data_IF_210900531956
#
_entry.id   IF_210900531956
#
_cell.length_a   1.000
_cell.length_b   1.000
_cell.length_c   1.000
_cell.angle_alpha   90.00
_cell.angle_beta   90.00
_cell.angle_gamma   90.00
#
_symmetry.space_group_name_H-M   'P 1'
#
loop_
_entity.id
_entity.type
_entity.pdbx_description
1 polymer ?
#
# COMPACT_ATOMS: atom_id res chain seq x y z
N UNK A 1 1.57 26.52 -19.41
CA UNK A 1 2.10 25.64 -17.96
C UNK A 1 1.01 24.84 -17.01
N UNK A 2 1.74 23.55 -17.66
CA UNK A 2 1.14 22.09 -17.25
C UNK A 2 1.21 22.32 -15.86
N UNK A 3 0.00 22.41 -15.07
CA UNK A 3 0.34 21.85 -13.78
C UNK A 3 1.12 20.38 -14.04
N UNK A 4 1.93 20.59 -12.64
CA UNK A 4 2.75 18.96 -13.03
C UNK A 4 1.44 17.85 -11.55
N UNK A 5 1.40 16.74 -12.17
CA UNK A 5 0.13 16.10 -11.80
C UNK A 5 0.88 15.66 -10.24
N UNK A 6 0.14 15.71 -9.24
CA UNK A 6 0.96 15.08 -7.91
C UNK A 6 1.34 14.24 -7.75
N UNK A 7 0.68 12.81 -9.00
CA UNK A 7 1.21 11.71 -9.12
C UNK A 7 2.45 11.78 -9.40
N UNK A 8 3.22 12.75 -10.60
CA UNK A 8 4.36 12.38 -11.35
C UNK A 8 5.34 12.37 -9.67
N UNK A 9 5.10 12.93 -9.23
CA UNK A 9 5.97 12.72 -7.59
C UNK A 9 6.59 11.55 -6.87
N UNK A 10 5.30 10.54 -7.36
CA UNK A 10 5.78 9.27 -6.61
C UNK A 10 6.16 8.11 -7.30
N UNK A 11 7.28 7.53 -7.16
CA UNK A 11 7.83 6.60 -8.41
C UNK A 11 7.44 5.41 -8.61
N UNK A 12 6.42 5.29 -7.75
CA UNK A 12 5.82 4.00 -7.97
C UNK A 12 4.64 3.98 -8.54
N UNK A 13 4.30 5.28 -8.89
CA UNK A 13 3.48 5.60 -10.30
C UNK A 13 3.96 5.38 -11.59
N UNK A 14 3.51 4.27 -12.31
CA UNK A 14 4.21 4.35 -13.29
C UNK A 14 3.88 4.42 -14.69
N UNK A 15 4.23 5.24 -15.82
CA UNK A 15 3.76 5.41 -17.07
C UNK A 15 3.87 4.12 -17.70
N UNK A 16 4.30 2.97 -17.85
CA UNK A 16 3.82 1.75 -18.44
C UNK A 16 3.17 0.81 -17.79
N UNK A 17 2.75 -0.28 -18.38
CA UNK A 17 2.04 -1.60 -18.04
C UNK A 17 2.87 -2.07 -17.27
N UNK A 18 2.54 -2.94 -16.00
CA UNK A 18 2.61 -3.60 -14.90
C UNK A 18 2.79 -5.32 -15.01
N UNK A 19 3.69 -5.77 -15.93
CA UNK A 19 3.92 -6.95 -16.60
C UNK A 19 2.69 -8.10 -15.71
N UNK A 20 3.32 -8.19 -14.34
CA UNK A 20 2.97 -9.10 -12.98
C UNK A 20 2.06 -7.81 -12.03
N UNK A 21 1.21 -6.95 -12.96
CA UNK A 21 0.35 -6.50 -11.48
C UNK A 21 -0.72 -6.74 -10.15
N UNK A 22 -0.59 -8.63 -10.29
CA UNK A 22 -1.52 -9.61 -8.91
C UNK A 22 0.11 -9.15 -8.17
N UNK A 23 0.96 -8.80 -8.27
CA UNK A 23 2.31 -9.30 -7.35
C UNK A 23 2.98 -8.07 -7.28
N UNK A 24 2.48 -7.02 -7.82
CA UNK A 24 3.66 -5.90 -7.80
C UNK A 24 3.00 -4.68 -7.18
N UNK A 25 3.61 -4.09 -6.10
CA UNK A 25 3.09 -2.96 -5.75
C UNK A 25 3.05 -1.28 -6.71
N UNK A 26 3.82 -1.65 -7.66
CA UNK A 26 3.36 -0.71 -8.87
C UNK A 26 2.07 -0.04 -9.17
N UNK A 27 1.60 1.13 -9.83
CA UNK A 27 -0.03 1.41 -10.22
C UNK A 27 0.51 2.09 -11.58
N UNK A 28 0.03 2.26 -12.77
CA UNK A 28 0.01 2.63 -13.71
C UNK A 28 -0.51 4.09 -13.69
N UNK A 29 0.17 4.57 -14.03
CA UNK A 29 -0.38 5.79 -14.09
C UNK A 29 -1.55 6.53 -14.72
N UNK A 30 -1.81 5.81 -15.79
CA UNK A 30 -3.13 5.95 -16.69
C UNK A 30 -4.56 5.75 -15.38
N UNK A 31 -4.80 4.55 -14.79
CA UNK A 31 -5.12 3.93 -14.02
C UNK A 31 -5.07 4.89 -12.71
N UNK A 32 -4.16 5.24 -12.02
CA UNK A 32 -4.26 6.10 -10.77
C UNK A 32 -4.91 7.34 -11.61
N UNK A 33 -4.26 7.99 -12.95
CA UNK A 33 -5.56 9.20 -13.29
C UNK A 33 -6.91 9.12 -13.83
N UNK A 34 -6.70 7.71 -14.31
CA UNK A 34 -8.64 7.42 -14.59
C UNK A 34 -9.38 7.22 -12.90
N UNK A 35 -9.25 6.62 -12.25
CA UNK A 35 -9.50 6.84 -11.05
C UNK A 35 -9.73 8.00 -10.21
N UNK A 36 -10.63 8.80 -11.02
CA UNK A 36 -11.38 10.34 -9.88
C UNK A 36 -12.27 10.11 -9.25
N UNK A 37 -12.70 9.00 -9.04
CA UNK A 37 -13.85 8.79 -7.81
C UNK A 37 -13.10 8.40 -6.68
N UNK A 38 -12.65 8.90 -5.79
CA UNK A 38 -12.35 8.39 -4.24
C UNK A 38 -12.99 7.36 -3.24
N UNK A 39 -14.29 7.72 -3.65
CA UNK A 39 -15.23 6.24 -2.66
C UNK A 39 -14.86 5.19 -3.58
N UNK A 40 -15.14 4.89 -4.87
CA UNK A 40 -15.03 3.81 -5.63
C UNK A 40 -13.65 3.34 -5.33
N UNK A 41 -11.96 4.23 -5.38
CA UNK A 41 -11.06 3.73 -4.79
C UNK A 41 -10.77 2.89 -3.64
N UNK A 42 -11.44 3.76 -3.12
CA UNK A 42 -11.47 3.57 -1.34
C UNK A 42 -12.37 1.85 -1.12
N UNK A 43 -13.32 1.70 -1.85
CA UNK A 43 -14.50 0.46 -2.04
C UNK A 43 -12.94 -0.68 -2.66
N UNK A 44 -12.21 -0.54 -3.42
CA UNK A 44 -11.25 -1.27 -4.11
C UNK A 44 -10.60 -1.23 -3.12
N UNK A 45 -9.71 -0.84 -2.17
CA UNK A 45 -8.63 -0.65 -1.22
C UNK A 45 -9.33 -1.81 -0.26
N UNK A 46 -10.75 -1.47 0.18
CA UNK A 46 -11.07 -2.47 1.01
C UNK A 46 -11.48 -3.85 0.42
N UNK A 47 -11.73 -3.91 -0.22
CA UNK A 47 -12.06 -5.40 -1.38
C UNK A 47 -10.52 -6.29 -1.31
N UNK A 48 -9.54 -5.37 -1.26
CA UNK A 48 -8.19 -6.13 -1.20
C UNK A 48 -7.55 -6.30 0.16
N UNK A 49 -7.86 -5.12 1.07
CA UNK A 49 -7.95 -5.67 2.39
C UNK A 49 -8.82 -7.19 2.98
N UNK A 50 -10.05 -7.49 2.31
CA UNK A 50 -10.87 -8.71 2.85
C UNK A 50 -10.40 -9.66 1.86
N UNK A 51 -10.18 -9.71 0.78
CA UNK A 51 -9.86 -10.86 0.16
C UNK A 51 -8.22 -11.23 -0.06
N UNK A 52 -7.39 -10.29 0.42
CA UNK A 52 -5.90 -10.73 0.27
C UNK A 52 -5.63 -11.04 1.42
N UNK A 53 -5.85 -9.96 2.74
CA UNK A 53 -5.38 -9.99 4.23
C UNK A 53 -6.24 -10.82 5.22
N UNK A 54 -7.86 -10.27 5.27
CA UNK A 54 -8.49 -10.72 6.48
C UNK A 54 -9.24 -12.54 6.33
N UNK A 55 -9.29 -12.51 4.63
CA UNK A 55 -9.42 -13.87 4.33
C UNK A 55 -8.32 -15.52 5.01
N UNK A 56 -7.22 -14.78 5.03
CA UNK A 56 -5.80 -15.53 5.11
C UNK A 56 -5.67 -15.92 6.61
N UNK A 57 -6.00 -17.50 6.66
CA UNK A 57 -5.24 -18.72 7.61
C UNK A 57 -4.11 -18.59 8.06
N UNK A 58 -3.39 -18.36 7.41
CA UNK A 58 -1.92 -18.34 7.61
C UNK A 58 -1.42 -17.17 8.61
N UNK A 59 -1.88 -15.97 8.30
CA UNK A 59 -1.75 -14.51 8.80
C UNK A 59 -2.04 -14.71 9.92
N UNK A 60 -1.07 -13.93 10.82
CA UNK A 60 -1.34 -13.67 12.49
C UNK A 60 -2.79 -12.50 12.60
N UNK A 61 -3.25 -12.73 14.10
CA UNK A 61 -4.48 -11.81 14.06
C UNK A 61 -3.64 -10.22 13.86
N UNK A 62 -2.47 -9.93 14.60
CA UNK A 62 -1.55 -8.92 14.45
C UNK A 62 -1.66 -8.69 13.04
N UNK A 63 -1.16 -9.27 12.09
CA UNK A 63 -0.95 -8.92 10.23
C UNK A 63 -2.28 -8.56 9.79
N UNK A 64 -2.90 -8.81 10.26
CA UNK A 64 -4.69 -9.01 10.09
C UNK A 64 -5.14 -7.30 10.41
N UNK A 65 -4.93 -7.46 12.22
CA UNK A 65 -5.24 -5.76 12.02
C UNK A 65 -4.41 -4.54 11.60
N UNK A 66 -2.91 -4.86 11.56
CA UNK A 66 -2.21 -3.88 10.67
C UNK A 66 -2.24 -3.75 9.43
N UNK A 67 -2.64 -4.98 8.75
CA UNK A 67 -3.04 -4.71 7.19
C UNK A 67 -4.64 -3.68 7.07
N UNK A 68 -5.63 -4.22 8.31
CA UNK A 68 -6.75 -3.75 8.59
C UNK A 68 -6.60 -1.71 8.67
N UNK A 69 -5.48 -1.22 9.26
CA UNK A 69 -4.97 0.26 9.99
C UNK A 69 -3.82 0.50 8.36
N UNK A 70 -3.32 -0.07 7.86
CA UNK A 70 -2.85 0.20 6.31
C UNK A 70 -3.83 0.95 5.73
N UNK A 71 -4.81 -0.24 5.33
CA UNK A 71 -6.30 -0.22 4.16
C UNK A 71 -6.57 1.25 4.67
N UNK A 72 -6.75 1.14 5.75
CA UNK A 72 -8.11 2.69 6.78
C UNK A 72 -7.39 3.67 6.59
N UNK A 73 -5.81 3.95 6.46
CA UNK A 73 -5.29 5.12 6.46
C UNK A 73 -4.45 5.06 5.12
N UNK A 74 -4.99 4.26 3.95
CA UNK A 74 -4.66 4.28 2.51
C UNK A 74 -4.65 5.90 2.09
N UNK A 75 -3.50 6.84 1.65
CA UNK A 75 -4.30 8.06 0.42
C UNK A 75 -4.03 8.04 -1.01
N UNK A 76 -4.89 8.57 -1.42
CA UNK A 76 -5.37 8.52 -2.45
C UNK A 76 -4.04 9.10 -3.37
N UNK A 77 -3.34 10.66 -2.79
CA UNK A 77 -2.64 11.24 -3.44
C UNK A 77 -1.57 10.25 -3.79
N UNK A 78 -0.51 9.90 -3.34
CA UNK A 78 0.67 8.44 -3.49
C UNK A 78 0.33 7.59 -3.21
N UNK A 79 -1.10 6.81 -3.26
CA UNK A 79 -1.78 5.66 -3.40
C UNK A 79 -1.19 4.72 -2.57
N UNK A 80 -0.86 5.23 -1.48
CA UNK A 80 -0.50 3.93 -0.43
C UNK A 80 -0.42 4.73 0.99
N UNK A 81 -0.68 3.92 1.85
CA UNK A 81 -0.09 4.15 3.60
C UNK A 81 1.09 4.80 3.78
N UNK A 82 0.85 5.51 4.67
CA UNK A 82 2.51 6.36 5.06
C UNK A 82 2.55 7.06 6.58
N UNK A 83 1.38 7.30 6.94
CA UNK A 83 1.61 7.34 8.29
C UNK A 83 2.89 6.81 9.18
N UNK A 84 3.38 7.74 10.20
CA UNK A 84 4.23 6.77 11.02
C UNK A 84 4.11 5.54 11.89
N UNK A 85 5.17 4.73 11.70
CA UNK A 85 4.61 3.31 12.43
C UNK A 85 3.91 3.31 14.10
N UNK A 86 4.36 4.22 14.55
CA UNK A 86 3.56 4.65 15.98
C UNK A 86 1.89 4.98 15.83
N UNK A 87 1.91 5.74 14.93
CA UNK A 87 0.36 6.07 14.46
C UNK A 87 -0.48 4.53 14.18
N UNK A 88 0.03 3.37 13.58
CA UNK A 88 -0.45 2.34 13.38
C UNK A 88 -0.58 1.64 14.96
N UNK A 89 0.63 1.76 15.25
CA UNK A 89 0.36 1.09 16.84
C UNK A 89 -0.52 1.15 17.72
N UNK A 90 -0.76 2.52 17.67
CA UNK A 90 -1.84 3.28 18.23
C UNK A 90 -3.11 2.92 17.63
N UNK A 91 -3.43 3.12 16.60
CA UNK A 91 -4.39 2.43 16.03
C UNK A 91 -5.19 1.12 15.98
N UNK A 92 -4.13 0.47 15.87
CA UNK A 92 -4.54 -1.22 16.66
C UNK A 92 -4.03 -1.57 18.03
N UNK A 93 -4.01 -0.28 18.97
CA UNK A 93 -3.64 -1.05 19.93
C UNK A 93 -2.39 -2.28 20.76
N UNK A 94 -1.38 -2.10 19.50
CA UNK A 94 -0.54 -3.00 19.67
C UNK A 94 1.09 -2.12 19.87
N UNK A 95 1.58 -3.05 20.51
CA UNK A 95 2.92 -2.59 21.30
C UNK A 95 4.16 -2.27 19.28
N UNK A 96 4.84 -1.06 19.27
CA UNK A 96 5.80 -1.33 18.41
C UNK A 96 6.32 -2.84 17.59
N UNK A 97 6.61 -3.90 18.65
CA UNK A 97 7.75 -4.49 18.16
C UNK A 97 6.94 -5.54 18.03
N UNK A 98 5.65 -5.96 18.04
CA UNK A 98 4.22 -6.19 17.41
C UNK A 98 3.93 -5.90 16.31
N UNK A 99 4.09 -4.83 15.81
CA UNK A 99 3.83 -4.10 14.84
C UNK A 99 4.51 -4.17 13.64
N UNK A 100 5.74 -4.43 14.06
CA UNK A 100 7.01 -4.05 13.49
C UNK A 100 7.06 -5.70 12.66
N UNK A 101 6.58 -7.06 13.72
CA UNK A 101 6.70 -8.17 13.07
C UNK A 101 5.54 -8.19 11.91
N UNK A 102 4.37 -7.59 12.47
CA UNK A 102 3.22 -7.85 11.17
C UNK A 102 3.18 -7.22 10.20
N UNK A 103 3.77 -6.02 10.27
CA UNK A 103 4.63 -5.51 8.54
C UNK A 103 5.55 -6.45 7.94
N UNK A 104 6.43 -7.05 9.08
CA UNK A 104 7.49 -8.07 7.92
C UNK A 104 6.46 -8.94 7.55
N UNK A 105 5.92 -9.89 8.04
CA UNK A 105 4.91 -10.99 7.78
C UNK A 105 3.99 -10.58 6.68
N UNK A 106 3.24 -9.33 6.23
CA UNK A 106 2.62 -8.76 5.40
C UNK A 106 3.66 -8.60 4.07
N UNK A 107 4.70 -8.06 4.54
CA UNK A 107 5.70 -7.63 3.60
C UNK A 107 6.53 -9.40 3.15
N UNK A 108 6.66 -10.45 3.73
CA UNK A 108 6.99 -11.52 3.41
C UNK A 108 6.58 -12.63 2.59
N UNK A 109 4.83 -11.93 2.93
CA UNK A 109 4.27 -12.87 2.20
C UNK A 109 3.44 -11.87 0.61
N UNK A 110 4.56 -10.95 0.36
CA UNK A 110 4.00 -10.22 -0.71
C UNK A 110 2.42 -9.41 -0.66
N UNK A 111 1.88 -9.31 0.58
CA UNK A 111 1.05 -8.12 0.24
C UNK A 111 1.38 -7.07 0.49
N UNK A 112 2.23 -6.45 1.35
CA UNK A 112 2.85 -4.80 1.51
C UNK A 112 4.25 -4.44 0.58
N UNK A 113 4.64 -3.85 -0.46
CA UNK A 113 5.53 -3.61 -0.26
C UNK A 113 6.08 -2.05 0.81
N UNK A 114 7.46 -2.23 1.22
CA UNK A 114 8.02 -1.04 2.00
C UNK A 114 8.76 -0.62 0.63
N UNK A 115 8.68 0.76 0.72
CA UNK A 115 9.52 2.11 -0.07
C UNK A 115 10.20 3.40 0.06
N UNK A 116 10.97 3.48 0.16
CA UNK A 116 11.38 4.96 0.26
C UNK A 116 10.58 6.29 -1.04
N UNK A 117 10.27 7.66 -0.40
CA UNK A 117 9.86 8.42 -0.96
C UNK A 117 11.00 9.02 -2.15
N UNK A 118 12.07 9.04 -1.84
CA UNK A 118 13.10 9.81 -2.28
C UNK A 118 14.22 8.81 -2.84
N UNK A 119 14.05 7.52 -2.67
CA UNK A 119 15.01 6.18 -3.32
C UNK A 119 14.23 5.68 -4.22
N UNK A 120 14.32 5.38 -5.22
CA UNK A 120 13.67 3.96 -6.32
C UNK A 120 14.41 2.69 -5.40
N UNK A 121 13.93 2.65 -4.21
CA UNK A 121 14.04 1.66 -3.54
C UNK A 121 13.10 0.62 -2.69
N UNK A 122 12.59 -0.25 -3.13
CA UNK A 122 11.98 -1.12 -2.03
C UNK A 122 13.12 -2.01 -1.04
N UNK A 123 12.51 -1.99 0.42
CA UNK A 123 13.09 -2.57 1.85
C UNK A 123 12.40 -3.59 1.59
N UNK A 124 12.99 -4.70 2.20
CA UNK A 124 12.99 -6.15 2.64
C UNK A 124 12.45 -5.98 4.18
N UNK A 125 12.67 -4.90 5.03
CA UNK A 125 11.98 -4.27 6.33
C UNK A 125 12.31 -3.12 6.31
N UNK A 126 11.70 -2.53 7.27
CA UNK A 126 11.22 -0.97 7.86
C UNK A 126 12.48 -0.72 8.55
N UNK A 127 13.71 0.47 7.90
CA UNK A 127 14.68 0.80 8.43
C UNK A 127 14.37 2.15 9.17
N UNK A 128 14.96 2.58 10.28
CA UNK A 128 14.57 4.05 11.05
C UNK A 128 14.70 5.07 10.41
N UNK A 129 15.42 5.28 8.92
CA UNK A 129 15.43 6.48 8.45
C UNK A 129 14.75 6.43 6.66
N UNK A 130 14.04 7.67 6.40
CA UNK A 130 13.66 8.15 5.21
C UNK A 130 11.95 7.93 5.28
N UNK A 131 11.43 8.64 4.15
CA UNK A 131 10.38 9.11 4.35
C UNK A 131 9.50 7.40 3.53
N UNK A 132 8.81 6.86 3.96
CA UNK A 132 8.19 5.53 4.04
C UNK A 132 7.28 5.46 3.28
N UNK A 133 6.70 4.81 2.66
CA UNK A 133 5.36 4.22 1.94
C UNK A 133 5.34 2.66 1.90
N UNK A 134 3.62 2.48 2.35
CA UNK A 134 3.20 1.06 2.26
C UNK A 134 2.13 0.79 1.25
N UNK A 135 2.92 -0.17 0.23
CA UNK A 135 2.33 -0.13 -1.51
C UNK A 135 1.05 -1.08 -1.00
N UNK A 136 0.30 -1.52 -1.37
CA UNK A 136 -1.01 -2.50 -1.55
C UNK A 136 -0.43 -3.36 -2.48
N UNK A 137 -0.13 -4.90 -2.74
CA UNK A 137 0.22 -5.07 -3.06
C UNK A 137 -0.98 -5.86 -4.47
N UNK A 138 -0.89 -5.80 -5.85
CA UNK A 138 -2.14 -6.05 -6.48
C UNK A 138 -2.93 -5.14 -6.70
N UNK A 139 -3.01 -3.50 -5.73
CA UNK A 139 -3.57 -2.50 -5.82
C UNK A 139 -3.78 -2.53 -7.37
N UNK A 140 -2.80 -1.92 -8.32
CA UNK A 140 -3.20 -2.13 -9.62
C UNK A 140 -3.59 -2.96 -10.68
N UNK A 141 -3.42 -3.95 -10.11
CA UNK A 141 -4.71 -4.72 -10.83
C UNK A 141 -6.18 -4.90 -10.36
N UNK A 142 -6.24 -4.64 -9.48
CA UNK A 142 -7.79 -4.26 -8.83
C UNK A 142 -8.58 -2.81 -9.63
N UNK A 143 -7.50 -1.92 -9.31
CA UNK A 143 -8.15 -1.01 -10.25
C UNK A 143 -8.41 -1.36 -11.50
N UNK A 144 -7.68 -1.97 -12.36
CA UNK A 144 -7.85 -2.30 -14.15
C UNK A 144 -9.28 -3.15 -14.01
N UNK A 145 -9.42 -4.29 -13.20
CA UNK A 145 -11.12 -4.92 -12.88
C UNK A 145 -12.08 -4.02 -12.44
N UNK A 146 -11.53 -3.33 -11.97
CA UNK A 146 -13.10 -2.21 -11.18
C UNK A 146 -13.28 -1.26 -12.35
N UNK A 147 -12.48 -1.26 -13.18
CA UNK A 147 -13.20 -0.18 -14.40
C UNK A 147 -14.20 -0.98 -15.34
#
# INVERSE_FOLDING_TARGET
>A
MRRKNEHDKYWWLVPTEVENGRESGLVPLSLARASKDFNKVRNIVWKWYRWEVASRTDLSASAKLFGWSLAERWRYESFSSHDALNYYTQMVGLNRKTCGRALQELSDANLVWIVLEDEKKRLKKSQARGRKHFLLVGLGHYLGEGE
#
